data_IF_095170813908
#
_entry.id   IF_095170813908
#
_cell.length_a   1.000
_cell.length_b   1.000
_cell.length_c   1.000
_cell.angle_alpha   90.00
_cell.angle_beta   90.00
_cell.angle_gamma   90.00
#
_symmetry.space_group_name_H-M   'P 1'
#
loop_
_entity.id
_entity.type
_entity.pdbx_description
1 polymer ?
#
# COMPACT_ATOMS: atom_id res chain seq x y z
N UNK A 1 18.61 -12.00 -4.51
CA UNK A 1 17.45 -10.90 -4.98
C UNK A 1 16.76 -10.80 -4.21
N UNK A 2 16.43 -9.71 -3.75
CA UNK A 2 15.02 -8.81 -2.79
C UNK A 2 13.91 -9.40 -3.96
N UNK A 3 13.46 -9.93 -3.95
CA UNK A 3 11.73 -10.50 -4.77
C UNK A 3 11.13 -9.17 -4.52
N UNK A 4 10.87 -8.35 -5.18
CA UNK A 4 9.81 -7.55 -4.94
C UNK A 4 8.21 -8.21 -5.26
N UNK A 5 7.75 -8.90 -4.16
CA UNK A 5 6.33 -9.21 -4.13
C UNK A 5 5.17 -8.68 -3.45
N UNK A 6 5.75 -7.37 -3.44
CA UNK A 6 4.79 -6.21 -2.73
C UNK A 6 3.85 -5.26 -3.61
N UNK A 7 2.56 -5.31 -3.93
CA UNK A 7 1.74 -4.32 -4.41
C UNK A 7 1.47 -3.08 -3.28
N UNK A 8 1.95 -1.89 -4.13
CA UNK A 8 1.88 -0.54 -3.92
C UNK A 8 0.57 -0.19 -3.92
N UNK A 9 0.03 0.46 -3.37
CA UNK A 9 -1.65 0.90 -3.70
C UNK A 9 -1.52 2.26 -3.40
N UNK A 10 -1.52 3.19 -4.42
CA UNK A 10 -1.75 4.74 -4.11
C UNK A 10 -3.19 5.04 -4.00
N UNK A 11 -4.01 6.44 -3.46
CA UNK A 11 -5.22 6.68 -3.02
C UNK A 11 -5.17 7.57 -2.75
N UNK A 12 -6.18 8.66 -2.70
CA UNK A 12 -6.49 10.00 -1.41
C UNK A 12 -6.80 9.30 -0.24
N UNK A 13 -5.89 9.44 0.80
CA UNK A 13 -5.94 8.86 1.91
C UNK A 13 -7.66 9.86 2.66
N UNK A 14 -8.57 10.92 2.28
CA UNK A 14 -9.57 11.74 2.80
C UNK A 14 -10.65 10.85 2.42
N UNK A 15 -10.60 11.02 0.83
CA UNK A 15 -11.65 10.69 0.28
C UNK A 15 -11.90 8.89 -0.32
N UNK A 16 -10.86 8.52 -0.92
CA UNK A 16 -10.69 7.26 -1.46
C UNK A 16 -10.52 5.95 -0.27
N UNK A 17 -10.18 6.12 1.03
CA UNK A 17 -9.57 5.23 2.23
C UNK A 17 -10.18 4.34 2.45
N UNK A 18 -11.64 3.63 2.29
CA UNK A 18 -13.00 3.40 2.34
C UNK A 18 -12.56 1.95 1.05
N UNK A 19 -12.11 2.40 -0.32
CA UNK A 19 -11.52 1.06 -1.46
C UNK A 19 -10.55 0.55 -0.58
N UNK A 20 -9.74 1.13 -0.17
CA UNK A 20 -8.27 0.36 0.42
C UNK A 20 -9.06 -0.62 1.68
N UNK A 21 -9.36 0.11 2.44
CA UNK A 21 -10.14 -1.19 3.14
C UNK A 21 -10.89 -2.06 2.78
N UNK A 22 -11.81 -1.87 1.68
CA UNK A 22 -12.12 -3.00 1.21
C UNK A 22 -11.44 -4.34 0.48
N UNK A 23 -10.84 -3.60 -0.38
CA UNK A 23 -9.62 -4.51 -0.52
C UNK A 23 -8.87 -5.53 0.38
N UNK A 24 -8.44 -4.70 1.32
CA UNK A 24 -8.09 -5.59 2.91
C UNK A 24 -9.27 -6.81 3.00
N UNK A 25 -10.64 -6.15 3.74
CA UNK A 25 -11.57 -6.66 4.24
C UNK A 25 -11.91 -8.05 3.17
N UNK A 26 -11.80 -8.02 1.99
CA UNK A 26 -11.56 -8.89 0.48
C UNK A 26 -10.85 -9.90 1.15
N UNK A 27 -9.18 -9.56 1.39
CA UNK A 27 -8.20 -10.31 1.17
C UNK A 27 -8.27 -11.26 2.50
N UNK A 28 -9.19 -10.54 3.83
CA UNK A 28 -9.24 -11.12 4.79
C UNK A 28 -10.12 -12.56 4.84
N UNK A 29 -11.58 -12.27 4.04
CA UNK A 29 -12.43 -12.50 3.86
C UNK A 29 -11.94 -14.05 3.28
N UNK A 30 -11.83 -15.01 3.50
CA UNK A 30 -11.44 -16.93 3.20
C UNK A 30 -11.76 -17.43 2.12
N UNK A 31 -13.01 -16.52 1.62
CA UNK A 31 -13.83 -17.47 0.11
C UNK A 31 -13.43 -16.86 -0.99
N UNK A 32 -12.54 -15.72 -0.99
CA UNK A 32 -12.27 -15.09 -2.03
C UNK A 32 -10.50 -15.49 -2.76
N UNK A 33 -10.46 -15.35 -3.75
CA UNK A 33 -8.95 -15.94 -4.40
C UNK A 33 -8.18 -14.30 -4.47
N UNK A 34 -8.53 -13.37 -3.88
CA UNK A 34 -8.01 -11.77 -4.21
C UNK A 34 -7.06 -11.59 -2.70
N UNK A 35 -5.80 -11.97 -3.25
CA UNK A 35 -4.74 -12.17 -2.52
C UNK A 35 -3.80 -10.42 -3.04
N UNK A 36 -2.88 -9.97 -2.07
CA UNK A 36 -1.91 -9.40 -2.06
C UNK A 36 -1.12 -9.26 -1.19
N UNK A 37 -0.21 -9.03 -1.50
CA UNK A 37 1.14 -8.61 -0.70
C UNK A 37 1.56 -6.97 -0.33
N UNK A 38 1.14 -6.59 0.97
CA UNK A 38 0.90 -4.97 1.03
C UNK A 38 1.92 -4.37 1.37
N UNK A 39 2.47 -3.12 0.55
CA UNK A 39 3.55 -2.28 0.50
C UNK A 39 2.78 -1.39 1.73
N UNK A 40 1.93 -1.20 1.95
CA UNK A 40 2.02 -0.15 3.21
C UNK A 40 1.93 -0.90 4.71
N UNK A 41 1.93 -2.07 5.10
CA UNK A 41 2.87 -3.18 6.14
C UNK A 41 4.05 -2.20 6.38
N UNK A 42 5.27 -2.77 5.24
CA UNK A 42 6.45 -1.67 5.76
C UNK A 42 6.50 -0.73 6.42
N UNK A 43 5.72 0.26 6.55
CA UNK A 43 6.32 1.89 7.45
C UNK A 43 4.94 2.67 7.47
N UNK A 44 5.35 2.46 8.39
CA UNK A 44 3.71 3.64 9.16
C UNK A 44 4.22 4.88 8.85
N UNK A 45 3.10 6.12 7.56
CA UNK A 45 3.53 7.46 7.81
C UNK A 45 2.95 7.86 8.61
N UNK A 46 3.87 8.43 9.66
CA UNK A 46 3.50 9.02 10.99
C UNK A 46 3.17 10.83 10.61
N UNK A 47 1.99 11.03 10.86
CA UNK A 47 1.29 12.33 10.90
C UNK A 47 2.34 13.62 10.92
N UNK A 48 3.65 13.33 11.69
CA UNK A 48 4.92 14.19 11.75
C UNK A 48 5.97 14.13 11.29
N UNK A 49 5.63 13.46 9.94
CA UNK A 49 6.97 13.23 9.33
C UNK A 49 7.53 14.57 8.14
N UNK A 50 8.66 14.78 8.30
CA UNK A 50 9.13 15.52 7.86
C UNK A 50 9.12 15.17 6.01
N UNK A 51 8.58 16.17 4.88
CA UNK A 51 8.52 15.76 3.76
C UNK A 51 9.56 14.81 2.91
N UNK A 52 10.81 14.89 3.36
CA UNK A 52 12.19 14.32 2.73
C UNK A 52 11.47 12.79 3.44
N UNK A 53 11.76 12.83 4.41
CA UNK A 53 10.98 11.05 5.21
C UNK A 53 9.99 10.62 4.33
N UNK A 54 8.93 10.94 4.21
CA UNK A 54 7.47 10.98 3.30
C UNK A 54 8.17 10.30 2.01
N UNK A 55 9.01 11.23 1.34
CA UNK A 55 9.10 10.93 0.00
C UNK A 55 10.07 9.54 0.13
N UNK A 56 11.14 9.67 1.12
CA UNK A 56 12.14 8.73 1.30
C UNK A 56 11.00 7.28 1.41
N UNK A 57 10.00 7.20 2.60
CA UNK A 57 9.22 6.11 2.25
C UNK A 57 8.29 5.87 1.44
N UNK A 58 7.89 6.84 0.51
CA UNK A 58 7.01 6.59 -0.96
C UNK A 58 8.07 5.52 -1.93
N UNK A 59 9.37 6.02 -1.73
CA UNK A 59 10.53 5.56 -2.16
C UNK A 59 10.70 4.07 -2.53
N UNK A 60 10.65 3.63 -1.00
CA UNK A 60 11.46 2.65 -0.19
C UNK A 60 9.64 1.63 -0.36
N UNK A 61 8.49 2.22 -0.47
CA UNK A 61 7.39 1.65 -0.99
C UNK A 61 7.32 1.06 -2.30
N UNK A 62 7.49 1.84 -3.61
CA UNK A 62 7.72 1.56 -4.44
C UNK A 62 9.00 0.67 -5.31
N UNK A 63 10.41 0.41 -4.56
CA UNK A 63 11.25 -0.16 -4.76
C UNK A 63 10.99 -1.64 -4.64
N UNK A 64 10.30 -1.92 -3.24
CA UNK A 64 9.54 -3.58 -2.96
C UNK A 64 8.11 -3.88 -3.52
N UNK A 65 7.80 -3.15 -4.42
CA UNK A 65 6.60 -3.14 -4.90
C UNK A 65 6.66 -3.54 -6.54
N UNK A 66 5.97 -4.84 -7.04
CA UNK A 66 6.04 -5.46 -8.50
C UNK A 66 4.64 -5.09 -8.91
N UNK A 67 3.59 -4.65 -8.36
CA UNK A 67 2.22 -4.36 -8.68
C UNK A 67 1.89 -2.80 -8.02
N UNK A 68 1.66 -1.87 -9.22
CA UNK A 68 1.04 -0.25 -8.55
C UNK A 68 -0.39 -0.21 -8.96
N UNK A 69 -1.12 -0.35 -7.97
CA UNK A 69 -2.76 0.35 -8.03
C UNK A 69 -2.79 1.64 -7.96
N UNK A 70 -3.38 2.30 -8.90
CA UNK A 70 -4.03 3.96 -8.21
C UNK A 70 -5.77 3.52 -8.24
N UNK A 71 -5.95 3.80 -6.87
CA UNK A 71 -7.56 4.05 -7.21
C UNK A 71 -7.53 5.62 -6.98
N UNK A 72 -8.93 6.16 -8.63
CA UNK A 72 -9.54 7.21 -8.96
C UNK A 72 -10.93 7.33 -8.94
#
# INVERSE_FOLDING_TARGET
MVYANKTYIAFDADNDIHYYRLMCARKHNDNTSFNFYDAHDLNNLRSYASEEQIKRKLSERMQNAKIFILLV
#
